data_IF_646560362790
#
_entry.id   IF_646560362790
#
_cell.length_a   1.000
_cell.length_b   1.000
_cell.length_c   1.000
_cell.angle_alpha   90.00
_cell.angle_beta   90.00
_cell.angle_gamma   90.00
#
_symmetry.space_group_name_H-M   'P 1'
#
loop_
_entity.id
_entity.type
_entity.pdbx_description
1 polymer ?
#
# COMPACT_ATOMS: atom_id res chain seq x y z
N UNK A 1 -4.26 -62.56 -6.47
CA UNK A 1 -4.14 -61.44 -6.06
C UNK A 1 -2.69 -60.43 -6.69
N UNK A 2 -2.68 -59.99 -7.50
CA UNK A 2 -3.43 -57.97 -6.96
C UNK A 2 -1.54 -57.63 -6.33
N UNK A 3 -0.96 -57.27 -7.51
CA UNK A 3 0.13 -56.89 -7.13
C UNK A 3 0.39 -55.53 -8.02
N UNK A 4 -0.32 -54.73 -7.65
CA UNK A 4 -0.32 -53.28 -8.45
C UNK A 4 1.12 -52.39 -8.17
N UNK A 5 2.28 -52.65 -9.07
CA UNK A 5 3.42 -51.75 -9.12
C UNK A 5 3.02 -50.47 -8.91
N UNK A 6 2.90 -50.03 -7.76
CA UNK A 6 2.61 -47.76 -7.91
C UNK A 6 4.11 -47.74 -7.84
N UNK A 7 4.58 -47.29 -9.19
CA UNK A 7 6.03 -46.61 -8.90
C UNK A 7 5.59 -45.13 -8.95
N UNK A 8 6.17 -44.93 -7.60
CA UNK A 8 6.18 -43.49 -7.23
C UNK A 8 7.41 -42.66 -7.53
N UNK A 9 7.29 -42.38 -8.63
CA UNK A 9 8.18 -41.59 -9.30
C UNK A 9 8.18 -40.20 -8.09
N UNK A 10 8.78 -40.42 -7.15
CA UNK A 10 9.83 -39.01 -6.23
C UNK A 10 10.23 -37.72 -7.52
N UNK A 11 9.41 -36.86 -7.54
CA UNK A 11 10.15 -36.25 -8.38
C UNK A 11 10.86 -35.05 -7.42
N UNK A 12 11.86 -34.96 -7.22
CA UNK A 12 12.88 -33.69 -6.59
C UNK A 12 12.34 -32.36 -6.87
N UNK A 13 11.11 -32.22 -6.32
CA UNK A 13 10.78 -30.72 -6.14
C UNK A 13 12.32 -29.98 -5.96
N UNK A 14 13.35 -29.61 -6.72
CA UNK A 14 13.88 -28.64 -6.70
C UNK A 14 13.59 -27.03 -6.13
N UNK A 15 13.54 -26.90 -4.77
CA UNK A 15 13.58 -25.86 -4.22
C UNK A 15 14.52 -24.94 -4.56
N UNK A 16 14.76 -24.30 -5.53
CA UNK A 16 15.21 -23.11 -6.43
C UNK A 16 15.17 -22.20 -4.83
N UNK A 17 15.92 -22.74 -3.91
CA UNK A 17 16.12 -21.21 -2.91
C UNK A 17 16.80 -20.52 -3.78
N UNK A 18 15.58 -19.02 -3.99
CA UNK A 18 16.13 -17.77 -4.16
C UNK A 18 16.45 -17.08 -2.87
N UNK A 19 17.93 -17.21 -3.10
CA UNK A 19 19.02 -16.33 -2.29
C UNK A 19 18.33 -15.12 -2.31
N UNK A 20 16.88 -14.96 -1.10
CA UNK A 20 16.46 -13.26 -0.77
C UNK A 20 17.18 -12.70 -1.01
N UNK A 21 17.98 -11.68 -1.80
CA UNK A 21 19.02 -10.72 -1.92
C UNK A 21 18.45 -9.73 -0.96
N UNK A 22 19.00 -9.73 0.31
CA UNK A 22 18.19 -8.51 1.26
C UNK A 22 18.65 -6.71 0.59
N UNK A 23 19.71 -7.16 -0.83
CA UNK A 23 19.87 -5.58 -1.52
C UNK A 23 18.63 -5.00 -2.45
N UNK A 24 17.87 -6.30 -2.89
CA UNK A 24 16.97 -5.58 -3.98
C UNK A 24 15.94 -5.30 -3.92
N UNK A 25 15.94 -5.24 -2.78
CA UNK A 25 14.41 -4.73 -1.74
C UNK A 25 14.63 -3.62 -1.02
N UNK A 26 15.79 -2.40 -1.73
CA UNK A 26 15.48 -0.90 -1.55
C UNK A 26 16.40 -0.60 -2.64
N UNK A 27 15.19 -1.12 -4.04
CA UNK A 27 15.04 0.04 -4.91
C UNK A 27 13.88 0.77 -4.36
N UNK A 28 14.38 1.98 -3.48
CA UNK A 28 13.03 2.58 -3.42
C UNK A 28 12.40 2.86 -4.55
N UNK A 29 11.68 2.93 -4.79
CA UNK A 29 10.76 2.85 -6.37
C UNK A 29 10.30 4.18 -6.02
N UNK A 30 10.86 5.66 -6.06
CA UNK A 30 10.56 6.62 -5.42
C UNK A 30 9.10 7.14 -6.54
N UNK A 31 8.29 6.94 -5.51
CA UNK A 31 6.72 7.20 -6.02
C UNK A 31 6.75 8.79 -6.39
N UNK A 32 6.76 9.19 -7.77
CA UNK A 32 6.86 10.30 -7.85
C UNK A 32 5.50 11.16 -8.23
N UNK A 33 4.86 11.67 -7.12
CA UNK A 33 3.17 12.10 -7.06
C UNK A 33 3.16 13.80 -7.99
N UNK A 34 2.60 13.76 -9.33
CA UNK A 34 2.44 14.80 -9.47
C UNK A 34 0.70 15.76 -9.39
N UNK A 35 0.61 16.66 -8.18
CA UNK A 35 -0.16 17.09 -7.36
C UNK A 35 -2.02 17.19 -8.77
N UNK A 36 -1.66 17.72 -9.96
CA UNK A 36 -2.73 18.07 -11.06
C UNK A 36 -3.38 16.15 -11.23
N UNK A 37 -2.99 15.67 -11.00
CA UNK A 37 -3.59 14.15 -11.12
C UNK A 37 -4.20 13.10 -9.78
N UNK A 38 -3.79 14.07 -9.03
CA UNK A 38 -4.81 13.38 -7.24
C UNK A 38 -5.83 14.54 -6.81
N UNK A 39 -6.91 13.97 -6.53
CA UNK A 39 -8.27 14.64 -6.08
C UNK A 39 -8.06 14.30 -4.64
N UNK A 40 -8.69 15.34 -3.71
CA UNK A 40 -8.81 15.01 -2.81
C UNK A 40 -9.30 13.76 -2.36
N UNK A 41 -10.14 13.29 -2.71
CA UNK A 41 -11.33 12.16 -2.57
C UNK A 41 -11.03 10.54 -3.42
N UNK A 42 -9.38 10.97 -3.97
CA UNK A 42 -8.69 9.58 -3.97
C UNK A 42 -7.56 9.43 -2.65
N UNK A 43 -7.16 10.28 -1.74
CA UNK A 43 -6.58 10.05 -0.51
C UNK A 43 -7.76 9.23 0.22
N UNK A 44 -9.16 9.60 0.24
CA UNK A 44 -10.08 9.00 1.03
C UNK A 44 -9.87 7.76 0.30
N UNK A 45 -10.43 7.11 -1.24
CA UNK A 45 -10.52 6.19 -1.40
C UNK A 45 -9.31 5.12 -1.43
N UNK A 46 -7.90 6.02 -1.41
CA UNK A 46 -7.16 4.86 -1.19
C UNK A 46 -6.71 4.64 0.64
N UNK A 47 -7.09 5.08 1.08
CA UNK A 47 -7.32 4.78 3.05
C UNK A 47 -8.54 4.08 3.75
N UNK A 48 -9.64 4.77 2.66
CA UNK A 48 -10.78 4.03 3.42
C UNK A 48 -11.48 2.88 3.72
N UNK A 49 -10.50 2.01 3.25
CA UNK A 49 -10.55 -0.16 3.48
C UNK A 49 -9.54 -0.03 5.21
N UNK A 50 -9.10 0.94 5.30
CA UNK A 50 -8.00 1.14 6.72
C UNK A 50 -8.57 1.56 7.81
N UNK A 51 -9.21 2.73 7.85
CA UNK A 51 -9.67 3.37 8.95
C UNK A 51 -10.82 3.12 9.76
N UNK A 52 -11.05 3.08 10.98
CA UNK A 52 -12.59 3.22 11.61
C UNK A 52 -13.39 4.34 10.59
N UNK A 53 -14.73 4.12 10.77
CA UNK A 53 -15.98 5.19 10.72
C UNK A 53 -15.90 6.65 10.95
N UNK A 54 -15.40 6.40 12.44
CA UNK A 54 -14.67 7.68 13.12
C UNK A 54 -13.65 8.85 11.94
N UNK A 55 -12.82 7.99 11.81
CA UNK A 55 -11.47 8.44 11.51
C UNK A 55 -12.01 9.12 10.13
N UNK A 56 -12.73 8.03 9.40
CA UNK A 56 -13.24 8.46 7.96
C UNK A 56 -14.27 9.63 8.05
N UNK A 57 -14.67 9.40 8.48
CA UNK A 57 -15.97 10.59 8.84
C UNK A 57 -14.98 11.88 9.26
N UNK A 58 -14.11 11.96 10.08
CA UNK A 58 -13.01 12.92 10.50
C UNK A 58 -12.70 13.41 9.14
N UNK A 59 -11.91 12.82 8.38
CA UNK A 59 -11.19 12.80 7.08
C UNK A 59 -12.09 14.19 6.24
N UNK A 60 -13.55 13.28 5.84
CA UNK A 60 -14.41 13.98 4.88
C UNK A 60 -14.64 15.53 5.60
N UNK A 61 -14.82 15.35 6.95
CA UNK A 61 -15.23 16.85 7.88
C UNK A 61 -14.01 17.50 7.55
N UNK A 62 -12.70 16.99 7.44
CA UNK A 62 -11.61 18.17 7.58
C UNK A 62 -11.67 18.33 6.04
N UNK A 63 -11.44 17.93 5.24
CA UNK A 63 -11.74 17.80 3.11
C UNK A 63 -12.78 19.53 3.27
N UNK A 64 -13.90 19.45 3.57
CA UNK A 64 -14.99 20.80 3.63
C UNK A 64 -13.80 21.81 4.35
N UNK A 65 -13.44 21.68 5.68
CA UNK A 65 -12.78 22.68 6.09
C UNK A 65 -11.11 23.51 5.22
N UNK A 66 -10.89 22.59 5.26
CA UNK A 66 -9.14 22.68 4.23
C UNK A 66 -9.45 22.86 2.72
N UNK A 67 -10.54 23.13 2.26
CA UNK A 67 -11.15 23.33 1.10
C UNK A 67 -10.47 22.83 0.06
N UNK A 68 -10.26 21.08 0.43
CA UNK A 68 -10.03 19.85 -0.47
C UNK A 68 -8.89 19.95 -0.35
N UNK A 69 -7.75 20.38 0.20
CA UNK A 69 -5.89 20.42 -0.23
C UNK A 69 -5.95 19.07 0.68
N UNK A 70 -4.77 18.37 -0.58
CA UNK A 70 -4.83 17.05 -0.59
C UNK A 70 -3.52 16.63 0.46
N UNK A 71 -2.64 17.61 0.53
CA UNK A 71 -1.65 17.04 1.78
C UNK A 71 -2.14 17.26 3.29
N UNK A 72 -3.10 18.14 3.16
CA UNK A 72 -3.85 17.92 4.61
C UNK A 72 -4.92 16.66 5.08
N UNK A 73 -5.46 16.22 3.77
CA UNK A 73 -5.84 15.40 3.34
C UNK A 73 -4.78 13.87 4.10
N UNK A 74 -3.95 13.57 3.87
CA UNK A 74 -3.01 12.84 4.10
C UNK A 74 -1.98 12.80 5.01
N UNK A 75 -1.92 14.29 5.78
CA UNK A 75 -1.26 14.48 7.24
C UNK A 75 -2.48 13.86 8.20
N UNK A 76 -3.43 13.97 7.83
CA UNK A 76 -4.74 13.52 8.98
C UNK A 76 -4.45 11.86 9.20
N UNK A 77 -4.28 11.36 7.93
CA UNK A 77 -4.36 10.13 8.09
C UNK A 77 -2.74 9.41 8.34
N UNK A 78 -1.76 10.11 8.26
CA UNK A 78 -0.52 9.49 8.27
C UNK A 78 -0.47 9.37 10.14
N UNK A 79 0.36 7.92 10.02
CA UNK A 79 0.28 7.27 11.93
C UNK A 79 -0.71 6.16 11.90
N UNK A 80 -1.92 6.14 10.91
CA UNK A 80 -3.04 5.39 10.81
C UNK A 80 -2.59 3.75 10.56
N UNK A 81 -3.08 2.38 11.19
CA UNK A 81 -2.34 1.39 11.12
C UNK A 81 -2.46 0.82 9.02
N UNK A 82 -1.79 1.67 8.15
CA UNK A 82 -2.13 1.51 6.84
C UNK A 82 -0.83 1.04 6.51
N UNK A 83 -0.65 0.21 5.32
CA UNK A 83 0.08 -0.54 4.45
C UNK A 83 1.42 0.09 4.50
N UNK A 84 2.31 -0.38 3.87
CA UNK A 84 3.76 0.47 3.47
C UNK A 84 3.48 1.36 2.62
N UNK A 85 3.33 0.92 1.46
CA UNK A 85 2.91 1.49 0.67
C UNK A 85 1.53 2.56 0.24
N UNK A 86 0.86 2.33 0.82
CA UNK A 86 0.06 3.68 1.07
C UNK A 86 0.28 4.79 1.81
N UNK A 87 1.31 4.57 3.40
CA UNK A 87 2.19 5.22 3.60
C UNK A 87 3.47 6.41 2.95
N UNK A 88 4.20 5.55 1.81
CA UNK A 88 5.17 6.02 1.13
C UNK A 88 4.19 6.72 -0.26
N UNK A 89 2.60 6.96 -0.40
CA UNK A 89 2.12 7.85 -1.28
C UNK A 89 1.69 8.66 -0.50
N UNK A 90 1.01 8.73 0.80
CA UNK A 90 0.78 9.50 1.48
C UNK A 90 2.07 10.82 2.18
N UNK A 91 2.81 9.77 2.42
CA UNK A 91 4.09 10.99 2.71
C UNK A 91 4.66 11.66 1.27
N UNK A 92 4.91 11.01 0.24
CA UNK A 92 4.99 11.78 -1.08
C UNK A 92 3.87 12.77 -1.46
N UNK A 93 2.35 12.53 -0.64
CA UNK A 93 1.95 13.55 -1.23
C UNK A 93 2.22 14.79 -0.28
N UNK A 94 2.61 14.56 1.00
CA UNK A 94 2.51 16.08 2.03
C UNK A 94 3.89 16.55 1.28
N UNK A 95 5.01 15.88 0.90
CA UNK A 95 6.19 16.43 0.64
C UNK A 95 6.35 17.11 -1.07
N UNK A 96 4.91 16.52 -1.82
CA UNK A 96 4.84 17.66 -2.59
C UNK A 96 4.11 18.61 -2.72
N UNK A 97 3.42 18.79 -1.33
CA UNK A 97 2.33 19.96 -0.57
C UNK A 97 1.08 20.11 -1.96
N UNK A 98 0.90 18.87 -2.34
CA UNK A 98 -0.50 19.25 -3.06
C UNK A 98 -1.72 19.23 -2.14
#
# INVERSE_FOLDING_TARGET
>A
MKYVAFALILTALSVNSYAFDPKQTRQSHKVVVECKDIAWSDVQTLVQPYLSDDINAALVMQGQSANYKVSLAAEQVIGEPLPDIINTILTSIVEADC
#
